data_IF_132932087271
#
_entry.id   IF_132932087271
#
_cell.length_a   1.000
_cell.length_b   1.000
_cell.length_c   1.000
_cell.angle_alpha   90.00
_cell.angle_beta   90.00
_cell.angle_gamma   90.00
#
_symmetry.space_group_name_H-M   'P 1'
#
loop_
_entity.id
_entity.type
_entity.pdbx_description
1 polymer ?
#
# COMPACT_ATOMS: atom_id res chain seq x y z
N UNK A 1 29.48 21.69 -13.95
CA UNK A 1 29.51 20.59 -14.17
C UNK A 1 28.56 20.16 -12.48
N UNK A 2 27.36 20.44 -12.83
CA UNK A 2 25.97 19.83 -11.88
C UNK A 2 25.34 19.22 -12.53
N UNK A 3 25.82 17.85 -12.76
CA UNK A 3 24.66 16.97 -12.72
C UNK A 3 23.47 16.74 -11.35
N UNK A 4 22.59 16.95 -11.70
CA UNK A 4 21.73 17.35 -10.69
C UNK A 4 21.41 15.93 -11.23
N UNK A 5 21.51 14.89 -10.21
CA UNK A 5 20.59 13.46 -10.33
C UNK A 5 19.57 13.86 -9.94
N UNK A 6 18.31 14.35 -11.09
CA UNK A 6 16.71 13.97 -11.06
C UNK A 6 16.85 12.41 -10.84
N UNK A 7 16.39 11.78 -9.25
CA UNK A 7 16.34 10.89 -8.99
C UNK A 7 14.95 10.68 -9.13
N UNK A 8 14.69 10.22 -10.82
CA UNK A 8 13.28 10.45 -11.41
C UNK A 8 12.36 9.27 -10.22
N UNK A 9 11.17 10.04 -10.02
CA UNK A 9 9.97 9.15 -9.23
C UNK A 9 9.70 8.48 -10.42
N UNK A 10 9.98 6.94 -9.94
CA UNK A 10 9.59 5.66 -10.35
C UNK A 10 7.95 5.42 -10.20
N UNK A 11 7.51 5.21 -10.88
CA UNK A 11 5.86 5.22 -10.85
C UNK A 11 5.66 3.73 -11.46
N UNK A 12 5.42 2.32 -10.94
CA UNK A 12 6.05 1.38 -11.19
C UNK A 12 4.16 0.91 -11.60
N UNK A 13 3.03 1.30 -11.05
CA UNK A 13 1.67 1.11 -11.15
C UNK A 13 0.78 2.04 -10.69
N UNK A 14 -0.54 2.16 -11.76
CA UNK A 14 -1.65 2.87 -10.88
C UNK A 14 -2.80 1.71 -10.53
N UNK A 15 -3.58 1.55 -9.75
CA UNK A 15 -5.19 1.20 -9.01
C UNK A 15 -5.76 2.12 -9.33
N UNK A 16 -6.92 1.77 -9.80
CA UNK A 16 -7.87 2.29 -10.30
C UNK A 16 -8.93 1.29 -9.61
N UNK A 17 -10.22 2.66 -8.94
CA UNK A 17 -11.18 1.49 -8.61
C UNK A 17 -12.49 1.43 -9.68
N UNK A 18 -12.76 0.04 -9.39
CA UNK A 18 -13.49 -0.29 -10.32
C UNK A 18 -15.29 -0.19 -10.67
N UNK A 19 -15.49 0.84 -9.36
CA UNK A 19 -16.55 1.66 -9.34
C UNK A 19 -16.56 2.96 -9.93
N UNK A 20 -15.66 3.46 -9.30
CA UNK A 20 -15.21 4.97 -9.60
C UNK A 20 -13.77 5.67 -10.63
N UNK A 21 -13.87 4.83 -11.70
CA UNK A 21 -12.87 5.12 -12.07
C UNK A 21 -11.62 6.61 -12.18
N UNK A 22 -12.25 7.47 -11.75
CA UNK A 22 -11.63 8.51 -11.27
C UNK A 22 -10.58 8.71 -9.86
N UNK A 23 -11.12 7.65 -9.25
CA UNK A 23 -10.30 7.14 -7.72
C UNK A 23 -8.86 6.43 -8.55
N UNK A 24 -7.84 7.21 -8.80
CA UNK A 24 -6.83 6.25 -8.56
C UNK A 24 -5.73 6.65 -7.80
N UNK A 25 -5.10 5.31 -7.78
CA UNK A 25 -3.61 5.97 -6.68
C UNK A 25 -2.55 5.43 -7.48
N UNK A 26 -1.17 5.81 -7.39
CA UNK A 26 -0.22 5.35 -7.68
C UNK A 26 0.71 4.70 -6.25
N UNK A 27 1.72 3.37 -7.13
CA UNK A 27 2.47 3.00 -5.83
C UNK A 27 3.67 3.53 -7.18
N UNK A 28 4.88 4.65 -6.18
CA UNK A 28 6.17 5.29 -6.45
C UNK A 28 6.87 4.13 -5.32
N UNK A 29 7.80 4.07 -6.12
CA UNK A 29 9.64 3.40 -5.44
C UNK A 29 10.51 4.77 -4.86
N UNK A 30 10.05 4.79 -3.42
CA UNK A 30 10.96 5.63 -2.91
C UNK A 30 12.65 4.90 -2.83
N UNK A 31 13.34 6.00 -4.27
CA UNK A 31 14.78 5.65 -4.37
C UNK A 31 15.84 5.80 -3.01
N UNK A 32 15.16 6.59 -2.01
CA UNK A 32 15.91 6.56 -0.69
C UNK A 32 16.20 5.83 0.21
N UNK A 33 14.62 5.16 0.42
CA UNK A 33 14.08 4.40 1.55
C UNK A 33 13.99 3.12 1.04
N UNK A 34 14.27 2.91 0.11
CA UNK A 34 13.98 1.18 -0.26
C UNK A 34 12.88 0.53 -0.12
N UNK A 35 11.66 1.48 -0.37
CA UNK A 35 10.49 0.83 -0.33
C UNK A 35 9.45 1.24 -1.74
N UNK A 36 8.12 1.25 -1.57
CA UNK A 36 6.98 1.21 -2.41
C UNK A 36 6.63 2.17 -1.48
N UNK A 37 5.68 3.18 -2.07
CA UNK A 37 4.60 3.69 -1.10
C UNK A 37 3.60 4.08 -2.36
N UNK A 38 1.87 4.53 -1.79
CA UNK A 38 1.27 4.71 -2.19
C UNK A 38 1.11 6.18 -2.25
N UNK A 39 0.45 7.27 -3.19
CA UNK A 39 0.45 8.10 -3.24
C UNK A 39 -1.37 8.49 -4.08
N UNK A 40 -2.05 9.04 -3.58
CA UNK A 40 -3.04 9.91 -3.40
C UNK A 40 -4.55 9.09 -2.74
N UNK A 41 -4.18 8.25 -1.49
CA UNK A 41 -5.36 7.84 -0.73
C UNK A 41 -5.22 9.03 0.71
N UNK A 42 -4.51 9.95 0.90
CA UNK A 42 -4.46 11.20 1.61
C UNK A 42 -5.34 11.95 0.68
N UNK A 43 -5.15 11.96 -0.63
CA UNK A 43 -6.45 13.20 -1.14
C UNK A 43 -7.62 12.74 -1.45
N UNK A 44 -7.59 11.44 -1.81
CA UNK A 44 -9.06 10.57 -2.13
C UNK A 44 -9.80 10.67 -0.89
N UNK A 45 -8.99 10.02 0.15
CA UNK A 45 -10.07 9.82 1.58
C UNK A 45 -9.38 10.11 2.57
N UNK A 46 -8.56 10.84 2.86
CA UNK A 46 -8.18 11.58 3.90
C UNK A 46 -7.49 10.35 4.86
N UNK A 47 -6.94 9.52 4.46
CA UNK A 47 -6.03 8.39 5.30
C UNK A 47 -4.44 8.64 5.15
N UNK A 48 -3.56 7.89 5.69
CA UNK A 48 -1.99 8.06 5.72
C UNK A 48 -2.05 6.88 4.28
N UNK A 49 -0.85 7.59 3.45
CA UNK A 49 -0.33 6.46 2.75
C UNK A 49 -0.25 5.22 2.94
N UNK A 50 0.03 4.26 2.33
CA UNK A 50 0.73 2.97 2.51
C UNK A 50 2.29 2.72 2.26
N UNK A 51 2.76 2.37 3.32
CA UNK A 51 4.56 1.52 2.59
C UNK A 51 4.24 0.30 2.57
N UNK A 52 5.46 -0.27 1.42
CA UNK A 52 5.47 -1.52 1.44
C UNK A 52 7.08 -1.69 1.27
N UNK A 53 7.80 -2.76 2.27
CA UNK A 53 9.22 -3.13 2.07
C UNK A 53 9.18 -3.76 0.78
N UNK A 54 10.74 -3.33 0.26
CA UNK A 54 10.58 -3.98 -0.97
C UNK A 54 11.68 -5.27 -0.86
N UNK A 55 11.59 -5.79 0.38
CA UNK A 55 12.93 -6.95 0.10
C UNK A 55 12.22 -8.12 -0.28
N UNK A 56 11.46 -8.26 -0.83
CA UNK A 56 10.95 -9.12 -2.08
C UNK A 56 9.56 -8.56 -3.81
N UNK A 57 9.97 -7.57 -3.28
CA UNK A 57 8.83 -7.07 -4.29
C UNK A 57 8.20 -7.51 -5.57
N UNK A 58 9.22 -8.08 -6.13
CA UNK A 58 8.83 -8.67 -7.54
C UNK A 58 8.06 -9.71 -7.61
N UNK A 59 7.97 -10.56 -7.09
CA UNK A 59 7.07 -11.89 -6.70
C UNK A 59 5.69 -11.17 -6.09
N UNK A 60 5.80 -10.06 -4.98
CA UNK A 60 4.77 -9.78 -4.23
C UNK A 60 3.54 -8.92 -4.70
N UNK A 61 4.39 -8.29 -5.95
CA UNK A 61 4.00 -7.00 -6.57
C UNK A 61 2.14 -6.73 -6.71
N UNK A 62 1.54 -7.93 -7.87
CA UNK A 62 0.94 -8.55 -8.54
C UNK A 62 -0.45 -8.96 -6.41
N UNK A 63 0.10 -9.49 -5.65
CA UNK A 63 -0.32 -9.57 -4.78
C UNK A 63 -1.07 -8.33 -3.99
N UNK A 64 0.19 -7.44 -3.39
CA UNK A 64 -0.02 -5.94 -2.95
C UNK A 64 -1.13 -5.28 -4.06
N UNK A 65 -0.69 -5.32 -5.11
CA UNK A 65 -1.56 -4.71 -6.11
C UNK A 65 -3.03 -4.64 -5.69
N UNK A 66 -3.71 -6.06 -5.29
CA UNK A 66 -4.81 -6.31 -5.68
C UNK A 66 -5.30 -6.64 -3.97
N UNK A 67 -4.24 -6.56 -2.93
CA UNK A 67 -4.79 -6.04 -1.75
C UNK A 67 -4.95 -4.70 -1.42
N UNK A 68 -4.36 -3.51 -2.04
CA UNK A 68 -4.22 -2.03 -2.08
C UNK A 68 -5.53 -1.50 -3.04
N UNK A 69 -6.14 -2.47 -3.90
CA UNK A 69 -7.29 -2.63 -4.88
C UNK A 69 -8.31 -2.25 -3.73
N UNK A 70 -8.62 -3.95 -3.04
CA UNK A 70 -9.65 -3.65 -2.31
C UNK A 70 -9.61 -3.07 -1.14
N UNK A 71 -8.42 -2.61 -0.33
CA UNK A 71 -8.49 -1.28 0.46
C UNK A 71 -8.97 0.14 -0.03
N UNK A 72 -8.45 -0.09 -1.03
CA UNK A 72 -9.24 1.43 -1.94
C UNK A 72 -10.95 1.01 -2.50
N UNK A 73 -11.40 0.20 -2.73
CA UNK A 73 -12.69 -0.20 -2.68
C UNK A 73 -13.23 0.20 -1.14
N UNK A 74 -13.04 -0.31 -0.31
CA UNK A 74 -13.45 -0.35 1.13
C UNK A 74 -13.24 1.19 1.72
N UNK A 75 -12.81 1.48 1.24
CA UNK A 75 -12.75 3.62 1.72
C UNK A 75 -13.52 4.27 0.85
N UNK A 76 -13.69 3.86 -0.75
CA UNK A 76 -14.77 4.12 -1.12
C UNK A 76 -16.27 4.56 -1.06
N UNK A 77 -15.99 2.60 -0.25
CA UNK A 77 -17.70 2.44 0.07
C UNK A 77 -17.73 3.16 1.16
N UNK A 78 -17.02 3.14 2.34
CA UNK A 78 -16.97 3.96 3.38
C UNK A 78 -17.41 5.47 3.21
N UNK A 79 -16.56 6.11 2.15
CA UNK A 79 -17.13 7.66 1.72
C UNK A 79 -18.39 7.56 1.30
N UNK A 80 -18.74 7.36 0.07
CA UNK A 80 -20.41 6.89 0.10
C UNK A 80 -21.54 6.77 1.14
N UNK A 81 -20.95 6.15 2.13
CA UNK A 81 -21.72 6.12 3.35
C UNK A 81 -21.69 6.93 4.17
N UNK A 82 -20.85 7.92 3.86
CA UNK A 82 -19.96 9.12 4.89
C UNK A 82 -20.10 8.72 6.16
N UNK A 83 -19.08 7.58 6.31
CA UNK A 83 -18.48 6.88 7.45
C UNK A 83 -16.83 7.12 7.26
N UNK A 84 -16.33 7.71 8.82
CA UNK A 84 -15.40 7.54 8.83
C UNK A 84 -14.74 6.33 8.78
N UNK A 85 -13.35 6.49 7.76
CA UNK A 85 -12.60 4.94 7.62
C UNK A 85 -11.42 5.24 8.24
N UNK A 86 -10.93 4.12 9.40
CA UNK A 86 -9.97 3.88 10.24
C UNK A 86 -9.45 2.16 9.25
N UNK A 87 -8.29 2.62 9.19
CA UNK A 87 -7.05 1.30 9.16
C UNK A 87 -7.26 0.03 10.23
N UNK A 88 -7.83 -1.46 9.67
CA UNK A 88 -7.71 -2.34 10.74
C UNK A 88 -6.05 -2.56 10.99
N UNK A 89 -5.88 -2.72 12.04
CA UNK A 89 -4.50 -2.88 12.07
C UNK A 89 -3.90 -4.24 11.54
N UNK A 90 -5.08 -5.58 11.38
CA UNK A 90 -4.95 -7.01 10.88
C UNK A 90 -6.40 -6.88 10.29
N UNK A 91 -6.06 -7.76 8.82
CA UNK A 91 -7.14 -8.11 8.19
C UNK A 91 -6.75 -9.44 7.40
N UNK A 92 -8.22 -9.75 6.80
CA UNK A 92 -7.70 -10.97 5.98
C UNK A 92 -8.36 -10.48 4.93
N UNK A 93 -7.40 -11.03 3.53
CA UNK A 93 -7.78 -11.06 1.84
C UNK A 93 -7.08 -12.01 1.50
N UNK A 94 -8.15 -12.90 0.69
CA UNK A 94 -8.09 -14.24 0.22
C UNK A 94 -7.20 -15.25 0.88
N UNK A 95 -7.79 -15.32 1.96
CA UNK A 95 -7.23 -16.17 2.82
C UNK A 95 -6.04 -15.75 3.55
N UNK A 96 -5.30 -14.84 3.49
CA UNK A 96 -4.38 -14.07 3.52
C UNK A 96 -4.16 -13.19 5.01
N UNK A 97 -3.04 -13.16 5.79
CA UNK A 97 -3.13 -12.10 6.72
C UNK A 97 -2.22 -11.24 6.63
N UNK A 98 -3.05 -9.76 6.98
CA UNK A 98 -1.63 -8.37 6.23
C UNK A 98 -2.09 -7.60 7.66
N UNK A 99 -1.32 -6.96 7.91
CA UNK A 99 -1.13 -5.91 9.20
C UNK A 99 -0.52 -4.82 8.41
N UNK A 100 -1.52 -3.54 9.30
CA UNK A 100 -1.38 -2.13 8.84
C UNK A 100 -1.16 -1.10 10.02
N UNK A 101 0.31 -1.21 10.27
CA UNK A 101 0.91 -0.89 11.39
C UNK A 101 1.11 0.92 11.18
N UNK A 102 1.10 1.68 11.94
CA UNK A 102 1.23 3.06 12.00
C UNK A 102 2.92 2.74 12.26
N UNK A 103 3.52 3.61 11.22
CA UNK A 103 5.12 3.90 11.43
C UNK A 103 5.04 5.05 10.61
N UNK A 104 5.39 6.42 11.62
CA UNK A 104 5.62 7.70 11.45
C UNK A 104 4.45 8.43 10.32
N UNK A 105 5.06 8.83 8.88
CA UNK A 105 3.88 9.27 8.39
C UNK A 105 3.06 8.65 7.60
N UNK A 106 3.30 6.73 7.53
CA UNK A 106 2.86 5.75 6.40
C UNK A 106 2.39 4.83 7.47
N UNK A 107 1.43 4.02 6.89
CA UNK A 107 1.07 2.91 6.92
C UNK A 107 1.35 1.83 6.82
N UNK A 108 2.40 0.74 7.39
CA UNK A 108 3.47 -0.32 6.84
C UNK A 108 2.26 -1.19 7.24
N UNK A 109 2.32 -2.00 5.38
CA UNK A 109 1.95 -3.34 4.62
C UNK A 109 3.05 -4.11 4.86
N UNK A 110 2.27 -5.37 5.91
CA UNK A 110 3.03 -6.72 5.57
C UNK A 110 2.21 -7.74 5.96
N UNK A 111 2.44 -8.81 4.64
CA UNK A 111 1.76 -9.91 5.06
C UNK A 111 2.24 -10.71 6.67
N UNK A 112 1.08 -11.01 6.86
CA UNK A 112 1.80 -11.56 8.58
C UNK A 112 1.48 -13.41 8.46
N UNK A 113 2.96 -13.99 8.74
CA UNK A 113 3.36 -15.66 8.62
C UNK A 113 1.99 -16.34 9.42
N UNK A 114 1.36 -17.26 8.43
CA UNK A 114 0.60 -17.75 9.28
C UNK A 114 1.54 -18.78 10.55
N UNK A 115 0.46 -19.00 11.14
CA UNK A 115 1.91 -19.82 12.67
C UNK A 115 1.81 -20.93 12.18
N UNK A 116 3.07 -21.31 12.02
CA UNK A 116 3.81 -22.57 11.39
C UNK A 116 4.92 -22.03 10.53
N UNK A 117 4.98 -21.23 9.77
CA UNK A 117 6.40 -20.70 9.28
C UNK A 117 7.20 -20.61 10.45
N UNK A 118 8.14 -21.18 10.96
CA UNK A 118 9.09 -21.22 11.67
C UNK A 118 10.47 -20.33 10.64
N UNK A 119 10.02 -19.06 10.85
CA UNK A 119 11.56 -18.20 10.74
C UNK A 119 12.40 -18.18 11.51
N UNK A 120 13.08 -19.41 11.29
CA UNK A 120 14.91 -19.69 12.25
C UNK A 120 15.77 -18.34 11.19
N UNK A 121 15.19 -16.95 11.84
CA UNK A 121 16.38 -16.19 11.58
C UNK A 121 17.85 -16.96 12.57
N UNK A 122 19.03 -17.05 11.59
CA UNK A 122 20.03 -16.65 12.41
C UNK A 122 20.90 -14.87 12.19
#
# INVERSE_FOLDING_TARGET
METTENTARIELLKIQNSRKPEQVISLVRDPDAGGLHTEGLTKLFNVQEIWIDTRNIAEALTEYARVLSFLMETMSESEDLHLPYGFQDEFTFEGLRYSLKSEGAYRVLRRVPEIGEMVYDE
#
